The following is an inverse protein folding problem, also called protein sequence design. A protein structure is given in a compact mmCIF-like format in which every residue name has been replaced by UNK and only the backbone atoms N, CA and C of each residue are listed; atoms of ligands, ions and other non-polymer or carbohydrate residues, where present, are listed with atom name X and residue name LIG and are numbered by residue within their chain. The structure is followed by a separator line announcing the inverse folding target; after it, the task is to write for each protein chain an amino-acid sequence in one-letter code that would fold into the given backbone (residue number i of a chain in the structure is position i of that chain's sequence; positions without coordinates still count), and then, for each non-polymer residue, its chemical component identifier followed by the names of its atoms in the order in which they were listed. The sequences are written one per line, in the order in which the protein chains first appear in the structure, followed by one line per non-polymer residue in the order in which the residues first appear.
data_IF_559182268198
#
_entry.id   IF_559182268198
#
_cell.length_a   1.000
_cell.length_b   1.000
_cell.length_c   1.000
_cell.angle_alpha   90.00
_cell.angle_beta   90.00
_cell.angle_gamma   90.00
#
_symmetry.space_group_name_H-M   'P 1'
#
loop_
_entity.id
_entity.type
_entity.pdbx_description
1 polymer ?
#
# COMPACT_ATOMS: atom_id res chain seq x y z
N UNK A 1 15.08 15.13 13.82
CA UNK A 1 15.92 16.05 13.46
C UNK A 1 15.41 16.73 12.11
N UNK A 2 15.76 17.75 11.21
CA UNK A 2 15.52 18.03 9.78
C UNK A 2 17.08 17.63 9.02
N UNK A 3 16.68 16.94 7.99
CA UNK A 3 17.81 15.99 7.24
C UNK A 3 17.11 15.75 5.63
N UNK A 4 17.62 15.42 4.92
CA UNK A 4 16.88 15.02 3.68
C UNK A 4 16.64 13.64 3.46
N UNK A 5 15.68 13.23 3.59
CA UNK A 5 14.51 12.17 3.90
C UNK A 5 14.48 11.41 2.75
N UNK A 6 14.77 9.98 2.21
CA UNK A 6 14.60 9.73 1.22
C UNK A 6 13.09 8.53 1.54
N UNK A 7 12.07 8.14 0.67
CA UNK A 7 11.10 7.26 0.79
C UNK A 7 11.46 6.74 -0.61
N UNK A 8 11.76 4.98 -0.08
CA UNK A 8 11.82 4.13 -1.71
C UNK A 8 10.85 3.35 -1.45
N UNK A 9 10.05 2.93 -2.37
CA UNK A 9 9.45 1.59 -2.14
C UNK A 9 8.85 0.63 -3.56
N UNK A 10 8.58 -1.01 -3.22
CA UNK A 10 8.51 -1.67 -4.18
C UNK A 10 6.82 -2.73 -3.83
N UNK A 11 6.58 -3.40 -5.13
CA UNK A 11 4.79 -4.12 -5.01
C UNK A 11 5.41 -4.86 -5.46
N UNK A 12 4.50 -5.98 -5.36
CA UNK A 12 4.50 -7.08 -6.23
C UNK A 12 3.94 -7.15 -7.37
N UNK A 13 4.50 -7.76 -8.47
CA UNK A 13 3.78 -7.13 -9.56
C UNK A 13 2.57 -8.38 -9.35
N UNK A 14 2.80 -9.08 -9.40
CA UNK A 14 1.48 -10.69 -9.85
C UNK A 14 0.34 -10.14 -8.71
N UNK A 15 0.83 -9.83 -7.29
CA UNK A 15 -0.45 -9.49 -6.47
C UNK A 15 -1.34 -8.52 -7.12
N UNK A 16 -0.83 -7.40 -7.86
CA UNK A 16 -1.45 -6.35 -8.25
C UNK A 16 -2.54 -6.59 -9.06
N UNK A 17 -1.54 -7.47 -10.50
CA UNK A 17 -1.90 -7.43 -11.79
C UNK A 17 -3.29 -8.74 -11.41
N UNK A 18 -2.82 -9.94 -11.39
CA UNK A 18 -3.73 -10.68 -10.91
C UNK A 18 -5.10 -10.78 -10.68
N UNK A 19 -6.15 -11.54 -11.08
CA UNK A 19 -8.17 -11.26 -10.60
C UNK A 19 -7.99 -11.48 -8.84
N UNK A 20 -8.82 -11.10 -8.70
CA UNK A 20 -9.35 -11.29 -7.27
C UNK A 20 -9.99 -13.19 -7.57
N UNK A 21 -9.59 -13.85 -6.62
CA UNK A 21 -9.23 -13.47 -4.89
C UNK A 21 -7.39 -13.67 -4.90
N UNK A 22 -6.95 -13.79 -5.85
CA UNK A 22 -5.17 -13.87 -5.92
C UNK A 22 -4.80 -12.45 -6.02
N UNK A 23 -5.33 -11.49 -6.22
CA UNK A 23 -4.94 -10.01 -6.85
C UNK A 23 -6.02 -8.99 -7.20
N UNK A 24 -5.42 -7.87 -7.26
CA UNK A 24 -6.70 -6.79 -7.24
C UNK A 24 -7.10 -6.59 -8.74
N UNK A 25 -6.85 -7.41 -10.02
CA UNK A 25 -7.04 -7.12 -11.12
C UNK A 25 -6.56 -5.75 -11.68
N UNK A 26 -5.96 -5.33 -11.33
CA UNK A 26 -5.46 -3.78 -11.63
C UNK A 26 -4.02 -3.70 -12.33
N UNK A 27 -4.03 -2.81 -13.00
CA UNK A 27 -2.79 -1.88 -13.91
C UNK A 27 -1.59 -1.88 -12.94
N UNK A 28 -0.75 -1.83 -12.77
CA UNK A 28 0.26 -1.66 -12.07
C UNK A 28 0.88 -0.21 -12.38
N UNK A 29 0.99 0.82 -13.74
CA UNK A 29 0.87 1.75 -14.11
C UNK A 29 0.08 2.53 -13.37
N UNK A 30 -1.43 2.49 -12.95
CA UNK A 30 -2.43 2.79 -12.06
C UNK A 30 -1.74 3.21 -11.11
N UNK A 31 -1.35 2.14 -10.10
CA UNK A 31 -1.07 2.09 -8.91
C UNK A 31 0.13 3.08 -8.65
N UNK A 32 1.09 3.04 -9.27
CA UNK A 32 2.46 4.01 -9.85
C UNK A 32 2.07 5.28 -9.38
N UNK A 33 0.99 5.46 -10.09
CA UNK A 33 0.27 7.31 -10.41
C UNK A 33 -0.29 7.64 -9.58
N UNK A 34 -0.92 7.26 -8.64
CA UNK A 34 -1.49 7.59 -7.40
C UNK A 34 -0.25 7.70 -6.48
N UNK A 35 0.48 6.87 -6.43
CA UNK A 35 1.55 7.12 -5.69
C UNK A 35 2.30 8.37 -5.24
N UNK A 36 2.84 8.46 -6.70
CA UNK A 36 3.99 9.62 -7.36
C UNK A 36 3.18 10.30 -7.26
N UNK A 37 1.46 10.80 -7.66
CA UNK A 37 0.68 11.86 -6.94
C UNK A 37 0.66 12.31 -5.67
N UNK A 38 0.71 11.23 -4.93
CA UNK A 38 0.59 11.57 -3.49
C UNK A 38 1.92 12.53 -2.84
N UNK A 39 3.24 11.55 -3.17
CA UNK A 39 4.44 12.00 -3.08
C UNK A 39 4.61 13.87 -3.54
N UNK A 40 4.33 13.93 -4.57
CA UNK A 40 4.65 15.06 -5.12
C UNK A 40 3.68 16.18 -4.03
N UNK A 41 2.23 15.87 -3.89
CA UNK A 41 1.63 16.53 -3.48
C UNK A 41 2.04 16.68 -2.16
N UNK A 42 3.20 15.88 -1.16
CA UNK A 42 3.32 15.68 0.41
C UNK A 42 4.61 17.02 -0.02
N UNK A 43 4.90 17.30 -1.36
CA UNK A 43 6.38 17.88 -1.14
C UNK A 43 7.80 17.25 -1.72
N UNK A 44 7.66 15.79 -1.48
CA UNK A 44 8.44 15.09 -2.25
C UNK A 44 9.07 15.20 -3.81
N UNK A 45 9.89 15.20 -3.99
CA UNK A 45 10.90 14.99 -5.89
C UNK A 45 11.38 14.21 -5.75
N UNK A 46 10.71 13.58 -6.66
CA UNK A 46 11.43 12.01 -7.49
C UNK A 46 13.42 12.15 -7.70
N UNK A 47 13.53 11.25 -6.75
CA UNK A 47 15.19 11.04 -7.04
C UNK A 47 15.70 10.00 -8.42
N UNK A 48 14.75 8.44 -7.88
CA UNK A 48 14.90 7.69 -8.62
C UNK A 48 14.27 6.57 -8.69
N UNK A 49 13.90 5.75 -10.19
CA UNK A 49 12.85 4.30 -10.03
C UNK A 49 11.95 5.02 -8.83
N UNK A 50 11.62 3.98 -7.66
CA UNK A 50 10.62 4.22 -6.53
C UNK A 50 11.05 4.84 -5.35
N UNK A 51 12.31 5.82 -5.58
CA UNK A 51 12.77 6.20 -4.62
C UNK A 51 12.55 8.46 -4.50
N UNK A 52 12.08 8.65 -3.41
CA UNK A 52 11.67 9.67 -3.64
C UNK A 52 12.27 10.80 -2.45
N UNK A 53 12.88 12.27 -2.57
CA UNK A 53 13.60 12.92 -1.44
C UNK A 53 12.68 14.15 -1.03
N UNK A 54 12.73 14.37 -0.01
CA UNK A 54 12.63 15.94 0.63
C UNK A 54 13.43 16.44 1.82
N UNK A 55 13.91 17.18 1.76
CA UNK A 55 14.32 18.60 3.22
C UNK A 55 13.62 18.29 4.18
N UNK A 56 13.17 17.59 5.09
CA UNK A 56 12.21 17.92 6.14
C UNK A 56 12.50 16.69 7.60
N UNK A 57 11.81 16.41 8.64
CA UNK A 57 11.94 15.46 9.45
C UNK A 57 11.33 14.28 9.10
N UNK A 58 12.34 12.99 9.89
CA UNK A 58 12.41 11.54 9.61
C UNK A 58 10.77 11.50 10.00
N UNK A 59 9.96 12.12 11.28
CA UNK A 59 8.44 11.86 11.54
C UNK A 59 7.61 12.41 10.62
N UNK A 60 8.08 13.36 9.61
CA UNK A 60 7.22 13.78 8.64
C UNK A 60 7.08 13.01 7.03
N UNK A 61 8.22 12.56 7.19
CA UNK A 61 8.17 11.62 5.62
C UNK A 61 8.16 10.09 6.88
N UNK A 62 7.64 10.05 7.74
CA UNK A 62 7.18 8.44 8.46
C UNK A 62 5.64 8.53 8.10
N UNK A 63 5.16 9.92 8.54
CA UNK A 63 3.69 9.84 7.98
C UNK A 63 3.17 10.16 6.88
N UNK A 64 3.96 10.58 6.10
CA UNK A 64 3.69 10.55 4.27
C UNK A 64 3.80 9.00 3.90
N UNK A 65 4.87 7.82 4.77
CA UNK A 65 4.40 6.77 4.24
C UNK A 65 3.11 5.51 4.92
N UNK A 66 3.14 6.43 6.12
CA UNK A 66 1.83 6.09 6.23
C UNK A 66 0.78 6.33 5.90
N UNK A 67 0.66 6.97 5.36
CA UNK A 67 -0.79 7.33 4.69
C UNK A 67 -0.63 6.79 2.88
N UNK A 68 0.65 6.64 2.29
CA UNK A 68 0.58 5.59 1.24
C UNK A 68 -0.34 4.46 1.08
N UNK A 69 0.04 3.91 2.52
CA UNK A 69 -1.04 2.51 2.56
C UNK A 69 -2.94 2.81 2.20
N UNK A 70 -3.57 4.03 2.21
CA UNK A 70 -4.15 4.22 2.27
C UNK A 70 -4.90 4.91 0.94
N UNK A 71 -3.71 4.65 -0.05
CA UNK A 71 -3.78 4.56 -1.53
C UNK A 71 -5.17 3.74 -1.90
N UNK A 72 -6.13 4.60 -2.70
CA UNK A 72 -7.47 3.51 -2.91
C UNK A 72 -6.89 2.17 -4.24
N UNK A 73 -7.39 1.67 -3.87
CA UNK A 73 -8.17 1.02 -2.97
C UNK A 73 -7.76 0.65 -2.15
N UNK A 74 -8.56 1.09 -0.58
CA UNK A 74 -7.76 0.76 0.26
C UNK A 74 -7.60 -1.01 0.78
N UNK A 75 -6.17 -0.91 1.61
CA UNK A 75 -5.58 -2.42 1.59
C UNK A 75 -5.14 -2.91 0.51
N UNK A 76 -4.78 -2.23 -0.75
CA UNK A 76 -4.15 -2.35 -2.04
C UNK A 76 -2.89 -2.48 -1.71
N UNK A 77 -2.14 -1.20 -1.33
CA UNK A 77 -0.73 -0.74 -1.10
C UNK A 77 -0.49 -1.90 0.35
N UNK A 78 -0.89 -2.10 1.03
CA UNK A 78 -0.79 -2.86 2.30
C UNK A 78 -0.62 -4.40 1.82
N UNK A 79 -1.27 -5.02 1.07
CA UNK A 79 -1.26 -6.14 -0.01
C UNK A 79 -0.50 -6.53 -0.63
N UNK A 80 0.09 -5.46 -1.24
CA UNK A 80 0.92 -5.67 -2.45
C UNK A 80 2.61 -5.05 -2.80
N UNK A 81 2.50 -4.50 -1.02
CA UNK A 81 3.32 -4.11 -0.69
C UNK A 81 5.03 -5.02 -0.60
N UNK A 82 6.09 -5.38 -1.77
CA UNK A 82 7.03 -5.74 -0.89
C UNK A 82 7.96 -5.13 -0.18
N UNK A 83 8.57 -4.20 -0.04
CA UNK A 83 9.22 -3.18 1.15
C UNK A 83 9.15 -2.04 0.49
N UNK A 84 9.08 -1.59 1.94
CA UNK A 84 9.29 0.88 2.27
C UNK A 84 9.83 0.80 2.97
N UNK A 85 10.77 1.68 2.52
CA UNK A 85 12.21 2.21 3.47
C UNK A 85 11.89 3.62 3.51
N UNK A 86 12.27 4.10 4.97
CA UNK A 86 12.81 5.32 5.13
C UNK A 86 14.26 5.35 5.48
N UNK A 87 14.54 6.43 4.69
CA UNK A 87 16.56 6.70 4.75
C UNK A 87 16.92 8.02 4.80
N UNK A 88 18.21 8.47 5.62
CA UNK A 88 18.22 9.72 5.92
C UNK A 88 19.80 9.52 5.23
N UNK A 89 20.31 10.80 4.09
CA UNK A 89 21.28 10.90 3.87
C UNK A 89 22.49 11.10 4.18
N UNK A 90 22.66 11.37 5.52
CA UNK A 90 23.35 11.97 6.07
C UNK A 90 24.17 10.59 7.00
N UNK A 91 25.27 10.13 6.39
CA UNK A 91 26.31 9.26 7.01
C UNK A 91 25.88 8.33 7.74
N UNK A 92 25.92 7.27 7.68
CA UNK A 92 25.76 6.10 8.45
C UNK A 92 24.60 5.65 9.43
N UNK A 93 23.56 6.87 8.77
CA UNK A 93 22.19 6.46 9.81
C UNK A 93 21.62 5.52 9.58
N UNK A 94 21.22 4.33 10.52
CA UNK A 94 20.20 3.62 10.28
C UNK A 94 19.24 3.57 9.36
N UNK A 95 18.72 3.01 8.34
CA UNK A 95 17.92 2.53 7.63
C UNK A 95 16.41 1.74 8.56
N UNK A 96 15.27 2.74 8.07
CA UNK A 96 14.07 2.04 8.69
C UNK A 96 13.35 1.50 7.64
N UNK A 97 13.24 0.25 8.25
CA UNK A 97 11.97 -1.03 7.47
C UNK A 97 10.49 -1.17 7.95
N UNK A 98 9.47 -0.08 8.07
CA UNK A 98 8.47 -0.52 8.34
C UNK A 98 7.44 -1.45 7.48
N UNK A 99 7.88 -2.15 6.68
CA UNK A 99 7.25 -3.11 5.47
C UNK A 99 6.44 -3.43 6.35
N UNK A 100 6.44 -4.56 7.38
CA UNK A 100 5.08 -5.44 8.50
C UNK A 100 4.40 -4.61 9.18
N UNK A 101 4.97 -3.22 9.48
CA UNK A 101 3.94 -2.66 9.90
C UNK A 101 2.97 -2.28 9.65
N UNK A 102 3.58 -1.59 7.84
CA UNK A 102 2.46 -1.03 6.96
C UNK A 102 1.77 -2.51 6.08
N UNK A 103 2.04 -3.59 6.11
CA UNK A 103 1.21 -4.68 5.60
C UNK A 103 0.15 -4.84 6.42
N UNK A 104 -0.39 -5.57 6.10
CA UNK A 104 -1.89 -5.70 6.34
C UNK A 104 -1.41 -6.97 8.30
N UNK A 105 -0.58 -6.98 8.41
CA UNK A 105 -0.16 -8.10 9.55
C UNK A 105 0.34 -6.61 10.68
N UNK A 106 0.58 -5.77 10.98
CA UNK A 106 1.13 -4.61 11.69
C UNK A 106 0.47 -3.18 12.51
N UNK A 107 1.06 -3.08 13.69
CA UNK A 107 0.95 -1.87 13.78
C UNK A 107 -0.21 -0.58 13.51
N UNK A 108 0.12 -0.67 12.20
CA UNK A 108 -0.99 0.69 11.78
C UNK A 108 -1.93 0.18 10.89
N UNK A 109 -2.02 -1.41 10.85
CA UNK A 109 -2.91 -2.34 10.36
C UNK A 109 -3.62 -3.56 10.97
N UNK A 110 -4.42 -2.54 11.84
CA UNK A 110 -5.02 -4.23 12.80
C UNK A 110 -6.50 -4.37 12.15
N UNK A 111 -6.90 -3.86 11.17
CA UNK A 111 -7.98 -4.13 10.48
C UNK A 111 -7.67 -3.88 9.34
N UNK A 112 -8.51 -5.15 8.44
CA UNK A 112 -8.77 -5.00 6.94
C UNK A 112 -9.97 -3.71 6.91
N UNK A 113 -9.34 -2.38 6.31
CA UNK A 113 -10.07 -1.48 5.26
C UNK A 113 -10.70 -2.11 4.06
N UNK A 114 -11.91 -2.00 3.88
CA UNK A 114 -13.07 -2.40 2.45
C UNK A 114 -12.50 -3.96 1.86
N UNK A 115 -13.02 -3.87 0.90
CA UNK A 115 -13.23 -5.47 0.53
C UNK A 115 -11.77 -5.35 -0.01
N UNK A 116 -10.96 -6.43 0.90
CA UNK A 116 -9.52 -7.13 0.16
C UNK A 116 -9.62 -8.00 -0.73
N UNK A 117 -8.88 -8.38 -1.87
CA UNK A 117 -8.69 -10.27 -2.30
C UNK A 117 -8.70 -10.98 -1.06
N UNK A 118 -9.59 -12.17 -1.09
CA UNK A 118 -9.49 -13.25 -0.07
C UNK A 118 -8.38 -13.86 0.01
N UNK A 119 -7.91 -14.33 -0.91
CA UNK A 119 -6.91 -15.11 -0.46
C UNK A 119 -5.50 -14.38 -0.24
N UNK A 120 -5.37 -12.52 -0.32
CA UNK A 120 -4.53 -11.92 0.42
C UNK A 120 -4.35 -11.70 1.88
N UNK A 121 -6.02 -11.36 2.13
CA UNK A 121 -6.12 -11.31 3.22
C UNK A 121 -6.24 -12.36 4.41
N UNK A 122 -6.16 -13.58 4.10
CA UNK A 122 -5.75 -14.90 4.43
C UNK A 122 -4.63 -15.05 5.09
N UNK A 123 -3.61 -14.68 4.22
CA UNK A 123 -2.32 -14.94 4.34
C UNK A 123 -1.39 -13.88 5.11
N UNK A 124 -2.45 -12.90 5.83
CA UNK A 124 -1.43 -12.42 6.30
C UNK A 124 -1.90 -12.84 8.00
N UNK A 125 -1.17 -12.91 9.15
CA UNK A 125 -1.21 -13.17 10.28
C UNK A 125 -2.04 -11.34 11.57
N UNK A 126 -3.48 -11.65 10.97
CA UNK A 126 -4.24 -10.18 11.52
C UNK A 126 -4.08 -10.13 12.66
N UNK A 127 -4.28 -9.36 13.24
CA UNK A 127 -4.91 -9.25 14.67
C UNK A 127 -5.97 -9.20 14.95
N UNK A 128 -7.09 -8.99 14.11
CA UNK A 128 -8.08 -8.64 14.46
C UNK A 128 -8.90 -9.50 13.11
N UNK A 129 -9.73 -10.09 13.23
CA UNK A 129 -10.13 -11.29 12.23
C UNK A 129 -11.26 -10.33 11.03
N UNK A 130 -10.51 -10.72 9.69
CA UNK A 130 -11.26 -9.93 8.17
C UNK A 130 -12.92 -9.88 8.61
N UNK A 131 -13.22 -8.51 8.39
CA UNK A 131 -14.88 -7.95 8.89
C UNK A 131 -15.37 -8.84 7.11
N UNK A 132 -16.38 -9.55 7.43
CA UNK A 132 -17.05 -9.95 5.87
C UNK A 132 -17.85 -9.06 4.86
N UNK A 133 -17.70 -8.96 3.66
CA UNK A 133 -18.15 -7.52 2.63
C UNK A 133 -19.67 -8.20 3.03
N UNK A 134 -20.88 -7.16 3.10
CA UNK A 134 -22.47 -7.19 2.64
C UNK A 134 -22.55 -7.62 1.59
N UNK A 135 -23.46 -9.04 1.33
CA UNK A 135 -23.40 -9.53 0.46
C UNK A 135 -24.83 -8.95 -0.73
N UNK A 136 -25.54 -7.72 0.22
CA UNK A 136 -26.83 -7.29 -0.45
C UNK A 136 -26.12 -5.52 -1.16
N UNK A 137 -24.88 -5.65 -0.85
CA UNK A 137 -24.82 -3.99 -0.93
C UNK A 137 -22.71 -4.38 -1.83
N UNK A 138 -22.66 -5.10 -2.55
CA UNK A 138 -21.16 -5.07 -3.17
C UNK A 138 -20.93 -4.21 -4.00
N UNK A 139 -19.86 -3.38 -3.74
CA UNK A 139 -19.11 -2.30 -4.92
C UNK A 139 -17.82 -2.72 -4.86
N UNK A 140 -17.34 -3.16 -6.13
CA UNK A 140 -16.36 -3.50 -6.67
C UNK A 140 -15.38 -2.58 -6.07
N UNK A 141 -14.19 -2.48 -5.31
CA UNK A 141 -13.03 -1.55 -5.28
C UNK A 141 -12.85 -0.30 -6.13
N UNK A 142 -12.55 0.98 -5.88
CA UNK A 142 -12.37 1.90 -7.51
C UNK A 142 -10.34 1.47 -7.55
N UNK A 143 -10.51 1.17 -8.64
CA UNK A 143 -9.07 1.12 -9.38
C UNK A 143 -9.38 -0.69 -9.66
N UNK A 144 -10.01 -1.34 -9.61
CA UNK A 144 -9.79 -2.43 -10.35
C UNK A 144 -10.48 -2.62 -11.54
N UNK A 145 -10.12 -3.65 -12.37
CA UNK A 145 -10.53 -3.85 -13.65
C UNK A 145 -11.76 -4.40 -13.51
N UNK A 146 -13.37 -3.87 -14.08
CA UNK A 146 -14.16 -4.90 -14.33
C UNK A 146 -13.86 -6.01 -14.88
N UNK A 147 -13.75 -7.06 -14.42
CA UNK A 147 -13.63 -8.43 -14.94
C UNK A 147 -15.14 -9.35 -14.03
N UNK A 148 -15.13 -10.38 -14.71
CA UNK A 148 -16.39 -11.22 -13.59
C UNK A 148 -15.91 -11.36 -12.79
N UNK A 149 -14.71 -11.79 -12.66
CA UNK A 149 -13.53 -11.74 -10.74
C UNK A 149 -13.75 -11.14 -9.83
N UNK A 150 -13.75 -9.83 -10.49
CA UNK A 150 -13.78 -8.32 -9.78
C UNK A 150 -14.92 -8.18 -9.36
N UNK A 151 -16.24 -8.76 -9.64
CA UNK A 151 -17.49 -8.84 -9.85
C UNK A 151 -18.26 -9.41 -8.72
N UNK A 152 -17.68 -10.81 -8.19
CA UNK A 152 -17.94 -11.60 -7.68
C UNK A 152 -17.66 -11.34 -5.93
N UNK A 153 -18.45 -11.17 -5.39
CA UNK A 153 -18.59 -10.88 -3.96
C UNK A 153 -17.42 -11.86 -3.34
N UNK A 154 -17.89 -13.10 -3.73
CA UNK A 154 -17.06 -14.59 -3.02
C UNK A 154 -15.86 -13.89 -3.18
N UNK A 155 -15.26 -13.00 -4.04
CA UNK A 155 -13.60 -13.24 -4.09
C UNK A 155 -13.17 -12.44 -3.39
N UNK A 156 -13.80 -11.52 -2.34
CA UNK A 156 -13.40 -10.71 -1.08
C UNK A 156 -13.83 -10.87 -0.14
N UNK A 157 -13.35 -9.98 0.87
CA UNK A 157 -12.47 -10.02 2.32
C UNK A 157 -13.42 -8.91 2.70
#
# INVERSE_FOLDING_TARGET
PLGMQHISYDFYTSVTQEQPPNGWGAHRAATYRVIVKLLKTAGFVFNQYSDYKMLTTGLYAYNVMVILRFVLPPSKMATTLKGIRLTQFNLAAPQFDPTVHLQLGGFFSPVLMGPTPRNLAMNINLLIPPVPVPAAIFVKPKGTTATPAALNPANWL
#
